data_IF_855391638738
#
_entry.id   IF_855391638738
#
_cell.length_a   1.000
_cell.length_b   1.000
_cell.length_c   1.000
_cell.angle_alpha   90.00
_cell.angle_beta   90.00
_cell.angle_gamma   90.00
#
_symmetry.space_group_name_H-M   'P 1'
#
loop_
_entity.id
_entity.type
_entity.pdbx_description
1 polymer ?
#
# COMPACT_ATOMS: atom_id res chain seq x y z
N UNK A 1 28.31 40.06 -63.88
CA UNK A 1 26.85 39.94 -64.91
C UNK A 1 26.15 38.92 -64.91
N UNK A 2 25.01 39.94 -64.61
CA UNK A 2 23.72 39.80 -66.09
C UNK A 2 23.28 38.52 -66.98
N UNK A 3 22.02 37.99 -66.51
CA UNK A 3 21.21 38.55 -65.93
C UNK A 3 20.11 37.23 -66.08
N UNK A 4 19.03 36.80 -65.63
CA UNK A 4 17.62 37.32 -65.38
C UNK A 4 16.22 36.85 -66.30
N UNK A 5 15.56 36.21 -65.76
CA UNK A 5 13.99 35.98 -66.08
C UNK A 5 13.24 35.35 -65.22
N UNK A 6 12.16 35.41 -64.41
CA UNK A 6 11.09 36.29 -64.48
C UNK A 6 10.22 35.53 -64.90
N UNK A 7 9.06 34.96 -64.23
CA UNK A 7 7.83 35.60 -64.03
C UNK A 7 6.99 35.01 -62.59
N UNK A 8 6.19 35.87 -61.94
CA UNK A 8 5.78 36.39 -60.58
C UNK A 8 4.00 35.80 -61.15
N UNK A 9 2.95 35.67 -59.73
CA UNK A 9 1.71 34.82 -60.01
C UNK A 9 0.58 36.09 -59.97
N UNK A 10 -0.50 35.76 -59.68
CA UNK A 10 -1.40 36.66 -59.69
C UNK A 10 -1.90 36.38 -57.97
N UNK A 11 -2.60 38.05 -58.01
CA UNK A 11 -2.90 38.18 -56.27
C UNK A 11 -4.49 38.33 -56.27
N UNK A 12 -4.83 37.86 -55.14
CA UNK A 12 -5.95 37.97 -54.31
C UNK A 12 -7.00 39.04 -55.03
N UNK A 13 -8.19 38.92 -53.75
CA UNK A 13 -9.44 40.26 -53.37
C UNK A 13 -10.30 39.70 -51.99
N UNK A 14 -9.88 39.90 -51.44
CA UNK A 14 -11.08 41.27 -50.48
C UNK A 14 -12.57 40.17 -50.34
N UNK A 15 -13.26 40.55 -48.56
CA UNK A 15 -12.56 40.81 -48.00
C UNK A 15 -14.15 41.20 -47.07
N UNK A 16 -14.22 39.98 -45.72
CA UNK A 16 -15.34 40.70 -44.53
C UNK A 16 -16.51 41.35 -44.75
N UNK A 17 -17.82 41.38 -43.77
CA UNK A 17 -17.63 41.10 -42.75
C UNK A 17 -18.43 40.36 -41.97
N UNK A 18 -18.74 39.51 -40.20
CA UNK A 18 -19.77 39.81 -39.48
C UNK A 18 -21.13 39.21 -39.48
N UNK A 19 -21.64 37.74 -38.86
CA UNK A 19 -22.82 38.10 -38.16
C UNK A 19 -23.25 37.20 -37.42
N UNK A 20 -23.32 37.57 -35.96
CA UNK A 20 -24.33 35.99 -34.90
C UNK A 20 -25.64 35.89 -35.38
N UNK A 21 -25.76 34.33 -35.74
CA UNK A 21 -28.08 34.38 -34.91
C UNK A 21 -27.64 32.74 -35.13
N UNK A 22 -28.23 32.59 -33.73
CA UNK A 22 -28.87 31.55 -32.95
C UNK A 22 -29.60 30.57 -34.73
N UNK A 23 -29.80 29.59 -34.65
CA UNK A 23 -30.71 28.91 -35.00
C UNK A 23 -30.80 27.03 -35.13
N UNK A 24 -31.67 26.28 -33.98
CA UNK A 24 -31.62 25.09 -33.86
C UNK A 24 -32.09 24.63 -35.49
N UNK A 25 -31.71 23.23 -35.46
CA UNK A 25 -32.03 22.47 -36.59
C UNK A 25 -32.35 20.82 -36.15
N UNK A 26 -33.42 20.64 -35.64
CA UNK A 26 -34.30 19.38 -35.16
C UNK A 26 -33.22 18.17 -36.33
N UNK A 27 -33.63 16.71 -35.57
CA UNK A 27 -33.75 15.81 -36.06
C UNK A 27 -34.39 14.95 -35.13
N UNK A 28 -35.35 14.30 -35.60
CA UNK A 28 -36.50 13.66 -34.94
C UNK A 28 -36.32 12.10 -34.35
N UNK A 29 -36.68 12.05 -33.08
CA UNK A 29 -36.70 10.93 -32.31
C UNK A 29 -38.48 10.21 -33.56
N UNK A 30 -38.62 9.01 -33.66
CA UNK A 30 -39.04 8.04 -33.84
C UNK A 30 -39.45 7.44 -32.35
N UNK A 31 -40.58 7.64 -31.83
CA UNK A 31 -41.78 7.20 -30.55
C UNK A 31 -42.27 6.01 -30.84
N UNK A 32 -41.98 5.15 -29.76
CA UNK A 32 -42.60 4.24 -29.18
C UNK A 32 -43.30 4.02 -27.97
N UNK A 33 -44.19 4.45 -27.61
CA UNK A 33 -44.86 4.44 -26.36
C UNK A 33 -45.96 2.94 -26.29
N UNK A 34 -46.28 2.65 -24.98
CA UNK A 34 -46.73 3.41 -23.87
C UNK A 34 -46.65 2.57 -22.46
N UNK A 35 -46.67 3.14 -21.45
CA UNK A 35 -47.72 3.82 -20.53
C UNK A 35 -47.09 4.27 -19.32
N UNK A 36 -47.54 5.24 -18.81
CA UNK A 36 -46.80 5.79 -17.44
C UNK A 36 -48.50 5.92 -16.41
N UNK A 37 -48.03 5.07 -15.31
CA UNK A 37 -48.89 5.29 -14.11
C UNK A 37 -48.25 5.73 -13.19
N UNK A 38 -48.97 6.62 -12.59
CA UNK A 38 -48.57 7.36 -11.37
C UNK A 38 -48.01 7.13 -10.05
N UNK A 39 -47.13 8.14 -9.64
CA UNK A 39 -46.23 8.13 -8.25
C UNK A 39 -47.49 7.90 -7.24
N UNK A 40 -47.17 7.02 -6.23
CA UNK A 40 -47.36 7.90 -4.44
C UNK A 40 -46.17 7.23 -3.33
N UNK A 41 -46.41 8.16 -2.79
CA UNK A 41 -45.01 8.16 -1.88
C UNK A 41 -45.32 7.40 -0.50
N UNK A 42 -44.24 6.33 0.05
CA UNK A 42 -44.81 5.75 1.16
C UNK A 42 -43.06 6.18 1.71
N UNK A 43 -43.54 6.73 2.57
CA UNK A 43 -42.89 7.31 4.15
C UNK A 43 -42.11 5.51 5.04
N UNK A 44 -40.83 5.41 4.90
CA UNK A 44 -40.94 4.49 6.01
C UNK A 44 -41.62 4.12 7.47
N UNK A 45 -42.11 4.08 8.02
CA UNK A 45 -42.26 4.03 9.13
C UNK A 45 -41.48 2.80 10.25
N UNK A 46 -40.81 3.53 10.93
CA UNK A 46 -40.07 2.84 12.21
C UNK A 46 -41.10 1.99 12.81
N UNK A 47 -40.73 0.61 13.20
CA UNK A 47 -41.87 0.06 13.84
C UNK A 47 -41.06 -0.48 15.44
N UNK A 48 -41.24 0.55 16.26
CA UNK A 48 -41.30 -0.01 17.38
C UNK A 48 -42.27 -0.78 18.05
N UNK A 49 -42.31 -1.75 18.90
CA UNK A 49 -43.04 -2.44 19.27
C UNK A 49 -42.62 -2.55 21.00
N UNK A 50 -43.54 -2.02 21.41
CA UNK A 50 -43.79 -2.54 23.10
C UNK A 50 -44.96 -3.53 23.15
N UNK A 51 -44.37 -4.38 24.38
CA UNK A 51 -45.45 -5.18 25.26
C UNK A 51 -46.86 -5.39 24.59
N UNK A 52 -47.43 -6.98 24.87
CA UNK A 52 -48.16 -7.33 25.96
C UNK A 52 -48.02 -9.06 26.07
N UNK A 53 -48.42 -9.39 26.50
CA UNK A 53 -48.29 -10.79 27.44
C UNK A 53 -48.15 -11.97 26.84
N UNK A 54 -47.25 -13.20 27.40
CA UNK A 54 -47.87 -14.19 27.66
C UNK A 54 -47.97 -15.21 26.87
N UNK A 55 -46.83 -16.42 26.42
CA UNK A 55 -46.96 -17.61 26.44
C UNK A 55 -45.57 -18.32 26.05
N UNK A 56 -45.51 -19.10 27.37
CA UNK A 56 -44.33 -19.93 27.72
C UNK A 56 -43.95 -21.13 26.85
N UNK A 57 -42.99 -20.75 25.67
CA UNK A 57 -42.66 -21.94 24.98
C UNK A 57 -40.98 -22.49 25.12
N UNK A 58 -40.97 -22.89 25.59
CA UNK A 58 -39.87 -23.99 26.24
C UNK A 58 -38.92 -25.13 25.00
N UNK A 59 -38.45 -24.13 24.00
CA UNK A 59 -37.87 -24.68 23.01
C UNK A 59 -36.17 -24.63 23.43
N UNK A 60 -35.96 -26.03 24.16
CA UNK A 60 -34.26 -26.21 24.46
C UNK A 60 -33.76 -25.61 23.19
N UNK A 61 -32.93 -24.58 23.29
CA UNK A 61 -31.53 -24.53 22.60
C UNK A 61 -30.72 -25.22 22.53
N UNK A 62 -30.12 -26.27 22.08
CA UNK A 62 -29.21 -26.56 21.34
C UNK A 62 -28.01 -25.97 21.62
N UNK A 63 -27.12 -26.60 22.58
CA UNK A 63 -25.85 -25.82 22.76
C UNK A 63 -24.99 -25.39 21.75
N UNK A 64 -24.73 -24.23 21.86
CA UNK A 64 -23.90 -23.15 20.38
C UNK A 64 -22.61 -24.13 21.53
N UNK A 65 -21.99 -24.76 19.98
CA UNK A 65 -20.70 -25.06 20.09
C UNK A 65 -19.53 -24.60 20.59
N UNK A 66 -18.70 -24.86 21.85
CA UNK A 66 -18.09 -23.82 22.38
C UNK A 66 -17.36 -23.21 21.50
N UNK A 67 -17.68 -21.77 21.59
CA UNK A 67 -16.42 -20.95 21.12
C UNK A 67 -15.46 -21.26 21.06
N UNK A 68 -14.59 -21.68 20.27
CA UNK A 68 -13.18 -22.29 20.25
C UNK A 68 -12.14 -21.27 21.04
N UNK A 69 -12.07 -21.35 22.79
CA UNK A 69 -10.50 -20.82 23.21
C UNK A 69 -10.01 -19.86 22.42
N UNK A 70 -10.16 -18.49 22.69
CA UNK A 70 -9.90 -17.82 21.59
C UNK A 70 -8.35 -18.29 21.06
N UNK A 71 -7.90 -17.57 19.99
CA UNK A 71 -6.06 -17.72 19.63
C UNK A 71 -5.60 -16.69 20.00
N UNK A 72 -4.39 -16.17 20.13
CA UNK A 72 -3.26 -15.67 20.24
C UNK A 72 -2.55 -15.97 18.75
N UNK A 73 -1.76 -14.58 18.28
CA UNK A 73 -1.21 -14.94 17.19
C UNK A 73 0.44 -13.58 17.56
N UNK A 74 1.25 -14.43 17.20
CA UNK A 74 2.70 -13.90 17.78
C UNK A 74 3.57 -14.04 16.33
N UNK A 75 4.44 -12.98 16.23
CA UNK A 75 5.48 -12.77 15.70
C UNK A 75 6.88 -13.83 15.77
N UNK A 76 6.83 -14.85 14.75
CA UNK A 76 8.23 -15.82 15.07
C UNK A 76 9.60 -15.48 14.42
N UNK A 77 9.38 -15.58 13.14
CA UNK A 77 10.81 -15.03 12.28
C UNK A 77 10.07 -13.94 11.37
N UNK A 78 11.32 -13.37 11.08
CA UNK A 78 11.29 -12.25 9.70
C UNK A 78 12.64 -12.54 8.97
N UNK A 79 12.60 -11.57 7.84
CA UNK A 79 13.38 -11.83 6.67
C UNK A 79 13.37 -10.33 5.72
N UNK A 80 14.25 -10.60 5.01
CA UNK A 80 14.58 -9.25 4.43
C UNK A 80 15.34 -9.50 3.09
N UNK A 81 15.17 -8.91 1.93
CA UNK A 81 16.07 -9.05 0.46
C UNK A 81 15.93 -7.91 -0.06
N UNK A 82 17.07 -7.65 -0.78
CA UNK A 82 17.07 -5.99 -1.26
C UNK A 82 17.94 -6.21 -2.63
N UNK A 83 17.78 -5.57 -3.53
CA UNK A 83 18.45 -5.47 -4.89
C UNK A 83 20.08 -5.03 -4.94
N UNK A 84 20.84 -5.27 -5.95
CA UNK A 84 22.03 -5.15 -5.50
C UNK A 84 22.23 -3.82 -6.25
N UNK A 85 21.49 -3.26 -6.64
CA UNK A 85 22.07 -1.47 -7.23
C UNK A 85 21.49 -0.64 -6.46
N UNK A 86 22.66 0.07 -5.97
CA UNK A 86 22.34 0.72 -4.78
C UNK A 86 22.81 2.33 -6.00
N UNK A 87 21.66 3.09 -5.96
CA UNK A 87 21.92 4.63 -6.33
C UNK A 87 21.89 5.72 -4.94
N UNK A 88 23.44 6.19 -5.15
CA UNK A 88 23.57 7.29 -4.05
C UNK A 88 22.86 8.88 -4.28
N UNK A 89 22.86 9.64 -3.56
CA UNK A 89 22.77 11.00 -4.09
C UNK A 89 23.53 11.35 -4.47
N UNK A 90 24.89 11.29 -4.47
CA UNK A 90 25.57 11.57 -5.52
C UNK A 90 25.37 11.31 -7.09
N UNK A 91 25.24 10.29 -7.08
CA UNK A 91 24.99 8.82 -8.33
C UNK A 91 23.50 10.50 -9.23
N UNK A 92 22.47 10.34 -7.86
CA UNK A 92 21.12 11.51 -8.48
C UNK A 92 21.66 12.96 -8.88
N UNK A 93 22.86 13.71 -8.30
CA UNK A 93 23.56 15.05 -8.48
C UNK A 93 23.87 15.02 -10.00
N UNK A 94 23.99 14.28 -10.75
CA UNK A 94 24.54 14.17 -12.00
C UNK A 94 23.24 14.07 -13.03
N UNK A 95 22.09 13.86 -12.88
CA UNK A 95 20.46 13.08 -13.03
C UNK A 95 19.59 14.78 -13.20
N UNK A 96 19.78 15.21 -12.02
CA UNK A 96 18.84 16.40 -12.26
C UNK A 96 19.81 17.64 -10.59
N UNK A 97 19.38 18.29 -10.63
CA UNK A 97 19.76 19.45 -10.52
C UNK A 97 19.39 19.69 -8.22
N UNK A 98 20.61 18.55 -7.77
CA UNK A 98 20.54 18.35 -6.09
C UNK A 98 21.99 18.34 -5.61
N UNK A 99 21.51 17.84 -4.53
CA UNK A 99 23.12 17.53 -3.42
C UNK A 99 22.39 16.83 -2.31
N UNK A 100 23.76 15.93 -1.98
CA UNK A 100 23.52 14.97 -1.11
C UNK A 100 23.05 15.41 0.41
N UNK A 101 23.58 16.51 0.59
CA UNK A 101 23.33 17.69 1.89
C UNK A 101 21.48 18.23 1.77
N UNK A 102 21.68 18.56 0.65
CA UNK A 102 19.79 19.09 0.55
C UNK A 102 18.61 17.25 0.53
N UNK A 103 19.48 16.60 -0.17
CA UNK A 103 18.33 15.17 0.09
C UNK A 103 18.19 15.01 1.86
N UNK A 104 19.58 14.82 2.03
CA UNK A 104 19.77 14.17 3.47
C UNK A 104 18.89 15.31 5.14
N UNK A 105 19.07 16.46 4.21
CA UNK A 105 18.52 17.15 5.04
C UNK A 105 16.99 17.31 4.69
N UNK A 106 16.43 16.97 4.15
CA UNK A 106 14.91 16.74 3.65
C UNK A 106 14.18 15.58 3.71
N UNK A 107 15.05 14.72 3.80
CA UNK A 107 13.99 13.35 3.92
C UNK A 107 14.87 12.18 4.65
N UNK A 108 16.05 12.45 5.09
CA UNK A 108 17.03 11.45 5.79
C UNK A 108 17.47 10.19 4.93
N UNK A 109 17.24 10.32 3.50
CA UNK A 109 17.79 9.63 2.41
C UNK A 109 19.40 10.30 2.36
N UNK A 110 20.14 8.85 2.35
CA UNK A 110 21.43 8.99 1.37
C UNK A 110 21.49 7.93 0.16
N UNK A 111 20.71 7.33 0.47
CA UNK A 111 20.79 5.90 -0.60
C UNK A 111 19.54 5.10 -0.97
N UNK A 112 19.63 4.40 -1.75
CA UNK A 112 17.95 3.59 -2.33
C UNK A 112 19.03 2.49 -3.29
N UNK A 113 18.12 1.28 -2.92
CA UNK A 113 17.98 -0.17 -3.45
C UNK A 113 17.18 0.25 -4.84
N UNK A 114 17.61 -0.12 -5.92
CA UNK A 114 16.72 -0.29 -7.32
C UNK A 114 17.00 -1.82 -8.34
N UNK A 115 15.70 -2.23 -8.49
CA UNK A 115 16.12 -3.51 -9.28
C UNK A 115 16.89 -3.05 -10.32
N UNK A 116 17.78 -4.26 -10.70
CA UNK A 116 18.51 -4.12 -11.96
C UNK A 116 18.91 -5.48 -12.33
N UNK A 117 19.25 -5.24 -14.00
CA UNK A 117 19.51 -6.75 -14.55
C UNK A 117 18.13 -7.80 -14.70
N UNK A 118 18.43 -8.76 -13.86
CA UNK A 118 17.87 -10.14 -14.43
C UNK A 118 16.44 -10.05 -12.65
N UNK A 119 16.89 -8.83 -11.68
CA UNK A 119 16.22 -9.19 -10.24
C UNK A 119 14.97 -8.46 -10.88
N UNK A 120 14.16 -10.01 -10.26
CA UNK A 120 12.68 -9.47 -9.95
C UNK A 120 12.49 -9.15 -8.28
N UNK A 121 10.91 -8.41 -8.39
CA UNK A 121 10.12 -8.05 -7.15
C UNK A 121 9.90 -9.71 -6.13
N UNK A 122 9.43 -9.93 -7.70
CA UNK A 122 8.92 -11.81 -6.99
C UNK A 122 10.07 -12.09 -6.27
N UNK A 123 11.46 -12.39 -6.95
CA UNK A 123 12.47 -12.78 -6.24
C UNK A 123 13.03 -12.72 -5.21
N UNK A 124 13.08 -11.41 -4.87
CA UNK A 124 13.15 -11.06 -3.73
C UNK A 124 12.32 -11.19 -2.61
N UNK A 125 11.11 -10.99 -2.63
CA UNK A 125 10.19 -11.96 -2.08
C UNK A 125 10.29 -13.17 -1.79
N UNK A 126 10.36 -14.00 -2.76
CA UNK A 126 10.53 -15.37 -1.90
C UNK A 126 11.85 -15.59 -1.05
N UNK A 127 13.18 -14.50 -1.34
CA UNK A 127 14.24 -14.90 -0.92
C UNK A 127 13.76 -14.14 0.80
N UNK A 128 13.03 -13.26 0.84
CA UNK A 128 12.66 -12.39 2.02
C UNK A 128 12.01 -13.31 2.78
N UNK A 129 10.91 -14.43 2.00
CA UNK A 129 10.00 -15.13 2.85
C UNK A 129 10.83 -16.17 3.36
N UNK A 130 11.72 -16.84 2.23
CA UNK A 130 12.23 -18.42 3.10
C UNK A 130 13.41 -17.85 4.27
N UNK A 131 14.06 -16.86 4.61
CA UNK A 131 14.75 -15.73 5.53
C UNK A 131 13.87 -16.03 7.09
N UNK A 132 12.64 -15.60 6.65
CA UNK A 132 11.61 -15.53 7.78
C UNK A 132 11.09 -16.88 8.48
N UNK A 133 10.82 -18.06 7.09
CA UNK A 133 10.52 -18.87 7.69
C UNK A 133 11.97 -20.32 8.11
N UNK A 134 13.32 -19.69 7.84
CA UNK A 134 14.43 -20.02 8.33
C UNK A 134 14.21 -19.60 9.74
N UNK A 135 14.09 -18.18 9.85
CA UNK A 135 14.18 -17.62 11.31
C UNK A 135 13.14 -18.50 11.76
N UNK A 136 12.36 -18.57 11.74
CA UNK A 136 11.21 -19.41 12.56
C UNK A 136 11.27 -20.80 12.81
N UNK A 137 12.32 -21.67 12.02
CA UNK A 137 12.24 -22.56 12.04
C UNK A 137 10.30 -23.60 11.39
N UNK A 138 10.30 -22.73 10.54
CA UNK A 138 9.17 -23.74 9.73
C UNK A 138 9.59 -24.04 8.40
N UNK A 139 8.89 -25.06 8.04
CA UNK A 139 8.94 -25.98 6.62
C UNK A 139 7.94 -25.03 5.86
N UNK A 140 8.26 -24.39 4.42
CA UNK A 140 6.95 -24.46 3.49
C UNK A 140 5.61 -24.92 3.28
N UNK A 141 6.09 -26.20 3.46
CA UNK A 141 4.67 -27.08 3.64
C UNK A 141 3.65 -26.72 4.70
N UNK A 142 4.31 -26.39 6.02
CA UNK A 142 3.64 -26.01 7.15
C UNK A 142 2.93 -24.68 7.04
N UNK A 143 3.23 -23.86 5.81
CA UNK A 143 2.35 -22.58 5.81
C UNK A 143 1.18 -22.38 5.36
N UNK A 144 0.12 -21.87 6.17
CA UNK A 144 -1.31 -22.19 5.88
C UNK A 144 -1.48 -21.27 4.95
N UNK A 145 -1.40 -20.04 4.92
CA UNK A 145 -1.71 -18.73 4.19
C UNK A 145 -0.25 -17.76 4.07
N UNK A 146 -0.55 -17.53 2.35
CA UNK A 146 0.42 -16.45 2.14
C UNK A 146 -0.10 -14.65 2.01
N UNK A 147 -0.01 -13.76 2.60
CA UNK A 147 -0.11 -12.79 2.25
C UNK A 147 0.79 -11.71 1.40
N UNK A 148 0.46 -11.44 0.33
CA UNK A 148 1.17 -10.59 -0.48
C UNK A 148 0.98 -9.07 -0.50
N UNK A 149 1.51 -8.45 0.22
CA UNK A 149 1.45 -6.80 0.10
C UNK A 149 2.10 -5.95 -0.38
N UNK A 150 1.66 -5.36 -2.00
CA UNK A 150 2.79 -4.64 -2.85
C UNK A 150 1.41 -3.93 -3.40
N UNK A 151 1.95 -2.58 -4.25
CA UNK A 151 1.15 -2.59 -5.46
C UNK A 151 1.83 -2.32 -6.89
N UNK A 152 3.26 -2.65 -6.63
CA UNK A 152 4.02 -3.03 -7.91
C UNK A 152 4.09 -4.28 -8.25
N UNK A 153 3.05 -5.59 -8.56
CA UNK A 153 3.24 -6.51 -8.87
C UNK A 153 4.10 -6.99 -9.96
N UNK A 154 4.70 -8.01 -9.99
CA UNK A 154 5.82 -8.33 -11.86
C UNK A 154 4.53 -9.11 -12.32
N UNK A 155 3.32 -9.45 -12.02
CA UNK A 155 2.16 -9.99 -12.78
C UNK A 155 1.03 -9.41 -12.24
N UNK A 156 -0.02 -9.32 -13.47
CA UNK A 156 -1.42 -8.24 -13.18
C UNK A 156 -2.26 -8.87 -12.63
N UNK A 157 -2.01 -10.44 -12.00
CA UNK A 157 -2.71 -11.47 -11.30
C UNK A 157 -1.89 -11.23 -9.37
N UNK A 158 -1.10 -10.64 -9.23
CA UNK A 158 -0.19 -10.38 -8.15
C UNK A 158 0.42 -11.82 -8.07
N UNK A 159 1.45 -11.81 -7.03
CA UNK A 159 2.80 -12.41 -6.79
C UNK A 159 2.34 -13.54 -5.70
N UNK A 160 1.38 -13.67 -5.14
CA UNK A 160 1.42 -14.78 -4.27
C UNK A 160 1.62 -16.08 -4.48
N UNK A 161 0.82 -16.19 -5.90
CA UNK A 161 1.00 -17.52 -6.05
C UNK A 161 2.13 -17.99 -6.48
N UNK A 162 3.09 -16.95 -7.43
CA UNK A 162 4.65 -17.19 -7.08
C UNK A 162 5.43 -17.66 -6.01
N UNK A 163 5.18 -16.74 -4.93
CA UNK A 163 5.24 -17.18 -3.68
C UNK A 163 5.42 -18.62 -3.04
N UNK A 164 3.96 -18.86 -3.23
CA UNK A 164 3.73 -20.50 -3.35
C UNK A 164 4.30 -21.46 -3.87
N UNK A 165 4.67 -21.42 -5.34
CA UNK A 165 5.07 -22.85 -5.92
C UNK A 165 6.65 -22.21 -5.38
N UNK A 166 7.36 -21.30 -5.48
CA UNK A 166 8.71 -21.07 -5.59
C UNK A 166 9.11 -21.35 -3.86
N UNK A 167 8.41 -21.40 -3.04
CA UNK A 167 8.85 -21.73 -1.90
C UNK A 167 8.86 -23.31 -1.52
N UNK A 168 8.02 -23.97 -2.61
CA UNK A 168 7.26 -25.49 -2.25
C UNK A 168 6.20 -25.25 -1.50
N UNK A 169 5.25 -24.24 -1.03
CA UNK A 169 4.30 -24.59 0.05
C UNK A 169 3.26 -25.50 -0.41
N UNK A 170 2.56 -25.96 0.23
CA UNK A 170 1.44 -27.27 -0.12
C UNK A 170 0.32 -26.90 -0.94
N UNK A 171 -0.36 -27.29 -2.12
CA UNK A 171 -1.24 -27.31 -2.69
C UNK A 171 -2.74 -27.07 -1.94
N UNK A 172 -2.56 -26.85 -0.74
CA UNK A 172 -3.80 -26.23 0.17
C UNK A 172 -3.76 -25.08 0.85
N UNK A 173 -2.56 -24.72 0.62
CA UNK A 173 -1.93 -23.42 1.14
C UNK A 173 -3.03 -22.25 0.51
N UNK A 174 -3.28 -20.97 1.09
CA UNK A 174 -4.38 -20.25 0.43
C UNK A 174 -3.80 -19.19 0.44
N UNK A 175 -3.27 -18.31 -0.91
CA UNK A 175 -2.01 -17.33 -0.98
C UNK A 175 -3.34 -16.24 -1.95
N UNK A 176 -3.02 -14.61 -1.68
CA UNK A 176 -3.74 -13.71 -2.17
C UNK A 176 -3.00 -12.66 -1.75
N UNK A 177 -2.94 -10.96 -2.42
CA UNK A 177 -2.05 -9.89 -2.59
C UNK A 177 -3.55 -8.58 -2.14
N UNK A 178 -2.46 -8.09 -1.24
CA UNK A 178 -3.26 -7.12 -0.54
C UNK A 178 -2.53 -5.93 -1.08
N UNK A 179 -3.21 -4.82 -1.75
CA UNK A 179 -3.09 -3.71 -2.58
C UNK A 179 -3.41 -2.54 -1.90
N UNK A 180 -2.73 -2.09 -0.51
CA UNK A 180 -2.97 -0.83 0.07
C UNK A 180 -1.70 0.39 0.65
N UNK A 181 -0.80 0.07 -0.60
CA UNK A 181 -0.08 1.34 -0.94
C UNK A 181 1.29 1.06 0.33
N UNK A 182 1.95 2.29 0.55
CA UNK A 182 3.04 1.45 2.28
C UNK A 182 2.25 1.43 3.69
N UNK A 183 0.75 1.28 3.39
CA UNK A 183 0.11 0.71 4.78
C UNK A 183 0.30 -0.90 4.43
N UNK A 184 0.02 -1.09 3.26
CA UNK A 184 0.08 -2.76 3.08
C UNK A 184 0.35 -3.68 4.38
N UNK A 185 1.67 -3.78 4.57
CA UNK A 185 2.38 -4.49 5.01
C UNK A 185 1.27 -4.33 6.41
N UNK A 186 1.14 -3.16 7.40
CA UNK A 186 0.01 -3.48 8.88
C UNK A 186 -0.92 -3.97 8.29
N UNK A 187 -1.58 -3.69 7.20
CA UNK A 187 -3.05 -4.18 6.67
C UNK A 187 -3.08 -5.85 7.05
N UNK A 188 -2.04 -5.87 6.05
CA UNK A 188 -1.56 -7.55 5.77
C UNK A 188 -1.03 -7.99 7.28
N UNK A 189 -0.39 -7.49 7.95
CA UNK A 189 -0.60 -8.22 9.78
C UNK A 189 -1.55 -8.16 10.43
N UNK A 190 -2.48 -7.18 10.17
CA UNK A 190 -3.77 -7.09 11.43
C UNK A 190 -4.56 -8.41 10.70
N UNK A 191 -4.67 -8.32 8.64
CA UNK A 191 -4.95 -9.56 8.28
C UNK A 191 -4.72 -10.84 9.03
N UNK A 192 -3.64 -11.55 8.90
CA UNK A 192 -3.53 -12.13 9.37
C UNK A 192 -3.39 -12.88 10.51
N UNK A 193 -3.78 -12.19 11.62
CA UNK A 193 -4.20 -11.89 12.89
C UNK A 193 -5.33 -12.45 12.68
N UNK A 194 -6.29 -11.45 12.19
CA UNK A 194 -8.01 -12.00 12.17
C UNK A 194 -8.20 -13.50 11.54
N UNK A 195 -7.37 -13.89 10.54
CA UNK A 195 -7.86 -15.32 10.06
C UNK A 195 -6.92 -16.04 10.90
N UNK A 196 -6.21 -15.93 11.98
CA UNK A 196 -5.61 -16.73 13.03
C UNK A 196 -7.15 -17.02 13.93
N UNK A 197 -6.95 -16.24 14.40
CA UNK A 197 -8.18 -15.27 15.50
C UNK A 197 -9.56 -15.95 15.02
N UNK A 198 -9.72 -15.83 13.95
CA UNK A 198 -10.94 -16.36 13.19
C UNK A 198 -11.78 -17.90 13.32
N UNK A 199 -10.85 -18.61 13.48
CA UNK A 199 -11.35 -20.17 13.86
C UNK A 199 -11.50 -21.01 12.22
N UNK A 200 -10.07 -20.40 11.20
CA UNK A 200 -10.14 -21.10 10.38
C UNK A 200 -8.96 -22.33 10.59
N UNK A 201 -8.44 -22.68 11.37
CA UNK A 201 -7.33 -23.19 11.76
C UNK A 201 -6.48 -22.73 11.52
N UNK A 202 -6.34 -21.47 10.68
CA UNK A 202 -4.49 -20.70 10.33
C UNK A 202 -3.79 -21.03 11.72
N UNK A 203 -2.36 -21.43 11.44
CA UNK A 203 -1.34 -21.93 12.50
C UNK A 203 -0.03 -20.90 12.14
N UNK A 204 -0.15 -21.04 10.74
CA UNK A 204 1.24 -20.00 10.33
C UNK A 204 1.09 -19.30 8.73
N UNK A 205 0.87 -17.82 9.25
CA UNK A 205 0.57 -17.05 7.94
C UNK A 205 1.60 -16.41 7.74
N UNK A 206 1.93 -16.48 6.46
CA UNK A 206 3.40 -15.63 6.27
C UNK A 206 2.62 -14.13 5.79
N UNK A 207 3.33 -13.09 5.71
CA UNK A 207 3.02 -11.61 5.59
C UNK A 207 4.21 -11.43 4.88
N UNK A 208 4.31 -10.95 3.79
CA UNK A 208 5.07 -10.40 3.22
C UNK A 208 4.89 -8.98 2.56
N UNK A 209 5.84 -7.80 2.80
CA UNK A 209 5.52 -6.95 2.11
C UNK A 209 6.40 -6.46 1.02
N UNK A 210 6.33 -5.61 -0.05
CA UNK A 210 6.88 -6.05 -1.28
C UNK A 210 7.16 -5.02 -2.42
N UNK A 211 7.65 -4.03 -2.65
CA UNK A 211 7.66 -2.93 -3.25
C UNK A 211 8.62 -2.92 -4.29
N UNK A 212 8.85 -2.62 -5.58
CA UNK A 212 9.49 -1.99 -7.10
C UNK A 212 9.06 -0.53 -6.74
N UNK A 213 8.89 0.62 -6.08
CA UNK A 213 8.44 1.73 -6.97
C UNK A 213 9.52 2.62 -7.87
N UNK A 214 10.64 1.98 -7.83
CA UNK A 214 11.47 2.51 -8.44
C UNK A 214 11.17 2.76 -10.10
N UNK A 215 10.38 2.06 -10.63
CA UNK A 215 9.76 1.85 -11.94
C UNK A 215 8.73 2.99 -12.49
N UNK A 216 7.86 3.56 -11.32
CA UNK A 216 7.08 4.11 -11.16
C UNK A 216 7.53 5.62 -11.31
N UNK A 217 9.02 6.05 -11.00
CA UNK A 217 8.98 6.80 -10.96
C UNK A 217 9.74 8.04 -12.18
N UNK A 218 9.59 9.16 -11.84
CA UNK A 218 9.94 10.09 -12.73
C UNK A 218 11.32 10.25 -12.84
N UNK A 219 12.21 9.88 -12.98
CA UNK A 219 13.97 10.12 -12.35
C UNK A 219 14.52 11.85 -12.78
N UNK A 220 13.56 12.25 -13.51
CA UNK A 220 13.69 13.47 -13.86
C UNK A 220 13.01 14.80 -12.59
N UNK A 221 12.18 14.17 -11.77
CA UNK A 221 11.36 15.22 -11.30
C UNK A 221 12.11 14.90 -10.03
N UNK A 222 12.98 15.87 -9.75
CA UNK A 222 13.33 15.69 -8.75
C UNK A 222 12.53 15.96 -6.96
N UNK A 223 10.92 16.31 -7.39
CA UNK A 223 9.89 15.95 -6.36
C UNK A 223 10.14 14.55 -6.11
N UNK A 224 10.24 13.95 -6.78
CA UNK A 224 10.07 12.25 -6.31
C UNK A 224 11.26 11.51 -6.43
N UNK A 225 12.25 11.59 -7.13
CA UNK A 225 12.83 10.55 -7.77
C UNK A 225 14.58 10.20 -6.56
N UNK A 226 13.99 11.40 -5.71
CA UNK A 226 15.36 11.41 -4.27
C UNK A 226 14.57 10.24 -3.15
N UNK A 227 13.48 10.23 -3.35
CA UNK A 227 12.50 9.31 -1.90
C UNK A 227 12.61 7.71 -2.44
N UNK A 228 12.02 7.03 -3.52
CA UNK A 228 11.63 5.57 -3.19
C UNK A 228 12.84 4.65 -3.35
N UNK A 229 12.70 3.20 -2.76
CA UNK A 229 13.60 2.62 -3.54
C UNK A 229 12.99 1.22 -3.32
N UNK A 230 13.44 0.13 -3.69
CA UNK A 230 12.76 -1.14 -3.80
C UNK A 230 13.39 -2.32 -2.92
N UNK A 231 12.44 -3.02 -2.52
CA UNK A 231 12.78 -3.91 -1.46
C UNK A 231 11.75 -4.94 -1.19
N UNK A 232 11.86 -6.44 -0.52
CA UNK A 232 10.87 -7.22 0.09
C UNK A 232 11.25 -7.25 1.97
N UNK A 233 10.78 -7.86 2.36
CA UNK A 233 10.69 -8.04 4.14
C UNK A 233 9.32 -9.07 4.32
N UNK A 234 9.48 -9.98 4.42
CA UNK A 234 8.32 -11.27 5.13
C UNK A 234 8.36 -11.26 6.73
N UNK A 235 7.27 -12.08 7.76
CA UNK A 235 7.06 -12.15 8.54
C UNK A 235 6.34 -13.18 8.89
N UNK A 236 7.11 -14.51 9.37
CA UNK A 236 5.81 -14.98 9.65
C UNK A 236 5.11 -15.07 11.05
N UNK A 237 3.27 -15.03 11.26
CA UNK A 237 2.67 -14.67 12.32
C UNK A 237 2.06 -16.60 12.65
N UNK A 238 2.37 -16.48 14.02
CA UNK A 238 2.35 -17.79 14.26
C UNK A 238 1.17 -18.06 15.47
N UNK A 239 -0.11 -18.87 15.41
CA UNK A 239 -0.79 -18.71 16.18
C UNK A 239 -0.57 -19.29 17.66
N UNK A 240 -0.78 -18.47 18.44
CA UNK A 240 -0.26 -19.06 20.27
C UNK A 240 -1.70 -19.15 20.76
N UNK A 241 -1.47 -19.63 22.35
CA UNK A 241 -2.22 -19.23 23.01
C UNK A 241 -3.05 -17.68 23.89
N UNK A 242 -4.39 -17.63 24.26
CA UNK A 242 -4.31 -16.10 24.27
C UNK A 242 -3.51 -15.60 25.10
N UNK A 243 -2.83 -15.43 26.22
CA UNK A 243 -1.68 -14.89 26.88
C UNK A 243 -0.30 -14.48 26.29
N UNK A 244 -0.32 -15.24 25.18
CA UNK A 244 1.19 -15.28 24.59
C UNK A 244 0.81 -14.34 23.42
N UNK A 245 -0.50 -13.86 23.52
CA UNK A 245 -0.64 -12.79 22.34
C UNK A 245 0.30 -11.48 21.82
N UNK A 246 0.33 -11.46 21.04
CA UNK A 246 1.11 -10.75 20.03
C UNK A 246 1.07 -9.19 19.36
N UNK A 247 -0.51 -9.35 19.04
CA UNK A 247 -1.07 -8.36 18.56
C UNK A 247 -1.80 -7.55 19.91
N UNK A 248 -1.26 -6.67 20.64
CA UNK A 248 -2.08 -6.04 21.77
C UNK A 248 -2.93 -5.13 21.49
N UNK A 249 -2.86 -4.47 20.37
CA UNK A 249 -4.13 -3.41 19.66
C UNK A 249 -3.69 -2.94 18.33
N UNK A 250 -4.77 -2.58 17.90
CA UNK A 250 -4.56 -2.11 16.23
C UNK A 250 -5.74 -1.15 15.90
N UNK A 251 -5.43 -0.08 14.92
CA UNK A 251 -6.06 0.84 14.21
C UNK A 251 -5.58 0.92 13.15
N UNK A 252 -7.20 0.78 12.05
CA UNK A 252 -6.69 1.00 10.66
C UNK A 252 -7.83 1.53 10.05
N UNK A 253 -7.33 2.62 9.32
CA UNK A 253 -8.86 3.51 8.70
C UNK A 253 -8.24 4.23 7.34
N UNK A 254 -8.76 5.10 6.68
CA UNK A 254 -9.01 5.24 5.22
C UNK A 254 -9.53 6.77 5.31
N UNK A 255 -9.05 8.11 4.24
CA UNK A 255 -9.94 8.92 3.43
C UNK A 255 -9.39 9.09 2.05
N UNK A 256 -10.56 8.05 1.28
CA UNK A 256 -10.36 8.30 0.21
C UNK A 256 -10.33 9.56 -0.78
N UNK A 257 -10.87 10.45 -0.20
CA UNK A 257 -10.39 12.29 -0.50
C UNK A 257 -8.88 12.59 -0.67
N UNK A 258 -8.13 12.12 -0.33
CA UNK A 258 -6.76 12.16 -0.52
C UNK A 258 -5.94 11.39 -1.48
N UNK A 259 -6.67 10.81 -1.83
CA UNK A 259 -6.08 10.08 -3.54
C UNK A 259 -5.56 11.05 -4.05
N UNK A 260 -6.03 12.59 -4.64
CA UNK A 260 -5.35 13.16 -5.11
C UNK A 260 -4.06 14.04 -5.22
N UNK A 261 -3.53 13.63 -3.78
CA UNK A 261 -2.01 13.85 -3.18
C UNK A 261 -1.01 12.90 -3.12
N UNK A 262 -1.79 11.82 -3.55
CA UNK A 262 -0.95 10.49 -3.72
C UNK A 262 -1.35 9.63 -4.60
N UNK A 263 -0.83 9.56 -6.37
CA UNK A 263 -1.50 8.99 -7.26
C UNK A 263 -0.58 8.46 -7.64
N UNK A 264 -1.10 6.70 -8.44
CA UNK A 264 -0.30 6.61 -9.87
C UNK A 264 -1.81 6.29 -11.13
N UNK A 265 -1.61 7.24 -11.78
CA UNK A 265 -2.89 7.20 -12.26
C UNK A 265 -2.98 6.24 -13.36
N UNK A 266 -4.03 5.38 -14.17
CA UNK A 266 -4.12 4.99 -15.22
C UNK A 266 -3.52 5.69 -16.10
N UNK A 267 -2.52 5.32 -17.10
CA UNK A 267 -1.92 5.98 -18.16
C UNK A 267 -2.56 5.93 -19.78
N UNK A 268 -3.28 6.55 -20.63
CA UNK A 268 -3.88 6.26 -22.13
C UNK A 268 -2.28 6.62 -22.79
N UNK A 269 -1.54 5.54 -22.46
CA UNK A 269 -0.40 6.30 -23.60
C UNK A 269 -0.82 6.15 -25.04
N UNK A 270 -1.24 6.70 -25.90
CA UNK A 270 -1.75 6.54 -27.24
C UNK A 270 -0.45 5.57 -27.92
N UNK A 271 -1.14 4.66 -28.10
CA UNK A 271 -0.59 3.49 -29.31
C UNK A 271 -0.12 3.83 -29.96
N UNK A 272 1.29 4.50 -30.25
CA UNK A 272 1.56 5.26 -31.16
C UNK A 272 1.54 4.41 -32.87
N UNK A 273 1.54 3.31 -32.86
CA UNK A 273 1.46 2.00 -34.11
C UNK A 273 0.56 1.22 -34.25
N UNK A 274 -0.97 1.53 -33.93
CA UNK A 274 -2.23 0.61 -33.48
C UNK A 274 -2.16 1.16 -35.54
N UNK A 275 -1.94 -0.24 -36.14
CA UNK A 275 -2.49 -0.17 -37.86
C UNK A 275 -3.87 -0.66 -37.29
N UNK A 276 -5.18 0.07 -36.99
CA UNK A 276 -6.50 -0.18 -37.28
C UNK A 276 -7.02 -0.27 -38.55
N UNK A 277 -7.46 -1.34 -38.40
CA UNK A 277 -8.50 -1.45 -39.87
C UNK A 277 -9.18 -0.54 -40.00
N UNK A 278 -9.65 1.09 -39.91
CA UNK A 278 -10.20 1.83 -39.71
C UNK A 278 -11.84 0.96 -38.57
N UNK A 279 -11.23 0.59 -37.59
CA UNK A 279 -12.42 0.12 -36.91
C UNK A 279 -12.09 1.50 -35.60
N UNK A 280 -12.68 2.24 -34.94
CA UNK A 280 -12.63 2.37 -33.69
C UNK A 280 -12.42 1.81 -32.25
N UNK A 281 -11.65 2.16 -31.51
CA UNK A 281 -11.34 1.62 -30.52
C UNK A 281 -11.43 0.20 -30.58
N UNK A 282 -10.56 -0.15 -31.65
CA UNK A 282 -10.04 -1.56 -32.05
C UNK A 282 -8.51 -1.37 -32.30
N UNK A 283 -7.32 -2.11 -31.73
CA UNK A 283 -7.65 -3.02 -30.29
C UNK A 283 -8.01 -1.99 -28.89
N UNK A 284 -8.45 -2.79 -27.75
CA UNK A 284 -8.48 -1.59 -26.80
C UNK A 284 -6.96 -1.18 -26.24
N UNK A 285 -7.04 0.02 -25.65
CA UNK A 285 -5.90 0.61 -24.84
C UNK A 285 -5.39 -0.54 -24.35
N UNK A 286 -3.59 -0.43 -24.10
CA UNK A 286 -3.01 -1.16 -22.98
C UNK A 286 -3.44 -0.33 -21.80
N UNK A 287 -3.58 -1.31 -20.70
CA UNK A 287 -3.46 -0.97 -19.52
C UNK A 287 -1.96 -0.29 -19.03
N UNK A 288 -1.89 1.01 -19.03
CA UNK A 288 -0.58 1.53 -18.27
C UNK A 288 -0.35 2.64 -17.40
N UNK A 289 0.24 3.10 -16.00
CA UNK A 289 0.24 3.17 -15.38
C UNK A 289 1.07 4.88 -15.38
N UNK A 290 1.12 6.16 -15.23
CA UNK A 290 1.91 7.15 -14.80
C UNK A 290 2.92 7.36 -14.11
N UNK A 291 3.73 8.21 -14.04
CA UNK A 291 4.94 8.35 -12.95
C UNK A 291 3.79 8.30 -11.34
N UNK A 292 4.38 8.41 -10.39
CA UNK A 292 4.08 8.46 -9.08
C UNK A 292 3.98 10.23 -9.02
N UNK A 293 2.48 10.74 -8.57
CA UNK A 293 2.69 12.21 -8.70
C UNK A 293 2.21 12.31 -7.55
N UNK A 294 2.87 13.09 -6.67
CA UNK A 294 2.95 13.39 -5.06
C UNK A 294 2.82 14.87 -4.69
N UNK A 295 2.06 15.41 -3.73
CA UNK A 295 1.61 16.40 -3.26
C UNK A 295 2.38 16.40 -1.92
N UNK A 296 3.51 16.55 -1.66
CA UNK A 296 4.63 16.10 -0.51
C UNK A 296 4.30 16.92 0.74
N UNK A 297 3.42 18.28 0.41
CA UNK A 297 3.04 19.09 1.92
C UNK A 297 1.54 18.40 2.14
N UNK A 298 0.74 18.03 1.72
CA UNK A 298 -0.46 17.37 2.19
C UNK A 298 -0.21 16.40 2.88
N UNK A 299 0.77 15.42 1.96
CA UNK A 299 1.07 14.16 2.69
C UNK A 299 1.92 13.93 4.06
N UNK A 300 2.30 15.44 3.91
CA UNK A 300 3.26 15.34 5.52
C UNK A 300 2.34 15.70 6.43
N UNK A 301 1.63 16.88 6.06
CA UNK A 301 0.50 17.00 7.31
C UNK A 301 -0.76 16.11 7.73
N UNK A 302 -0.78 15.15 6.02
CA UNK A 302 -1.49 13.87 6.97
C UNK A 302 -0.75 13.08 7.93
N UNK A 303 0.45 12.86 7.52
CA UNK A 303 1.13 11.66 8.15
C UNK A 303 1.51 12.15 9.75
N UNK A 304 1.51 13.45 9.60
CA UNK A 304 2.67 13.72 11.17
C UNK A 304 1.24 14.17 12.14
N UNK A 305 -0.42 13.96 11.35
CA UNK A 305 -1.44 14.25 11.99
C UNK A 305 -1.98 12.70 12.78
N UNK A 306 -2.23 12.08 11.51
CA UNK A 306 -2.93 10.35 11.55
C UNK A 306 -2.38 9.49 12.35
N UNK A 307 -0.89 9.60 11.68
CA UNK A 307 0.23 7.97 12.63
C UNK A 307 0.03 8.25 13.93
N UNK A 308 0.74 9.58 14.59
CA UNK A 308 0.52 9.23 16.06
C UNK A 308 -1.28 9.12 17.07
N UNK A 309 -2.44 9.75 16.12
CA UNK A 309 -3.73 9.23 16.48
C UNK A 309 -3.68 8.19 16.40
N UNK A 310 -3.60 7.36 15.08
CA UNK A 310 -3.91 6.09 15.32
C UNK A 310 -2.92 5.07 15.79
N UNK A 311 -1.80 5.60 16.20
CA UNK A 311 -0.76 4.48 17.72
C UNK A 311 -1.63 4.94 18.35
N UNK A 312 -1.78 6.18 19.21
CA UNK A 312 -2.51 6.43 20.40
C UNK A 312 -3.84 5.47 21.10
N UNK A 313 -4.89 5.20 19.57
CA UNK A 313 -6.01 4.33 19.31
C UNK A 313 -5.78 3.06 19.59
N UNK A 314 -4.43 2.88 19.20
CA UNK A 314 -4.42 1.32 19.28
C UNK A 314 -3.22 0.98 20.22
N UNK A 315 -2.68 1.99 21.08
CA UNK A 315 -2.41 1.85 22.85
C UNK A 315 -3.44 1.34 23.67
N UNK A 316 -4.02 2.43 23.46
CA UNK A 316 -6.05 2.32 23.92
C UNK A 316 -6.68 1.13 23.90
N UNK A 317 -6.83 0.26 23.06
CA UNK A 317 -7.08 -0.96 22.86
C UNK A 317 -6.75 -1.98 23.23
N UNK A 318 -4.69 -1.56 23.49
CA UNK A 318 -4.05 -2.63 23.89
C UNK A 318 -3.67 -2.36 25.43
N UNK A 319 -5.04 -1.15 25.99
CA UNK A 319 -4.63 -0.76 27.58
C UNK A 319 -3.38 -0.47 28.09
N UNK A 320 -2.72 0.00 26.99
CA UNK A 320 -0.75 0.50 27.54
C UNK A 320 -0.96 1.81 27.30
N UNK A 321 0.12 2.51 27.99
CA UNK A 321 0.42 3.90 28.38
C UNK A 321 1.71 3.79 26.78
N UNK A 322 1.68 4.73 26.35
CA UNK A 322 2.55 5.05 25.41
C UNK A 322 4.07 4.93 26.00
N UNK A 323 4.64 5.09 27.54
CA UNK A 323 5.92 4.31 27.91
C UNK A 323 6.16 3.33 28.04
N UNK A 324 5.12 2.06 27.44
CA UNK A 324 6.04 0.65 27.40
C UNK A 324 6.08 0.36 26.11
N UNK A 325 6.13 1.82 25.04
CA UNK A 325 7.31 1.60 23.69
C UNK A 325 8.02 1.23 24.03
N UNK A 326 8.93 0.10 23.63
CA UNK A 326 10.44 -0.20 23.81
C UNK A 326 11.00 0.43 21.85
N UNK A 327 10.16 0.02 21.19
CA UNK A 327 10.63 0.42 19.78
C UNK A 327 9.34 1.36 18.92
N UNK A 328 9.57 2.10 18.54
CA UNK A 328 8.91 3.22 17.50
C UNK A 328 9.49 2.60 16.14
N UNK A 329 8.43 1.62 15.56
CA UNK A 329 8.96 1.55 13.70
C UNK A 329 7.90 1.78 12.63
N UNK A 330 7.77 2.94 12.47
CA UNK A 330 6.90 3.59 11.47
C UNK A 330 7.64 3.31 9.73
N UNK A 331 6.23 3.48 9.06
CA UNK A 331 6.75 3.68 7.70
C UNK A 331 7.97 4.36 7.23
N UNK A 332 8.87 3.92 6.30
CA UNK A 332 10.43 4.55 6.15
C UNK A 332 10.35 5.36 4.83
N UNK A 333 9.37 6.35 5.60
CA UNK A 333 8.57 7.40 3.95
C UNK A 333 9.83 8.68 4.25
N UNK A 334 10.28 9.24 5.14
CA UNK A 334 10.90 10.30 5.25
C UNK A 334 11.42 10.62 6.58
N UNK A 335 12.73 10.22 7.06
CA UNK A 335 12.59 10.53 8.77
C UNK A 335 11.80 11.96 9.32
N UNK A 336 12.02 12.88 8.88
CA UNK A 336 11.06 14.10 9.33
C UNK A 336 9.89 14.01 10.36
N UNK A 337 8.89 13.00 9.00
CA UNK A 337 8.16 12.00 9.42
C UNK A 337 7.79 11.54 11.08
N UNK A 338 8.88 10.47 10.91
CA UNK A 338 9.17 9.71 12.29
C UNK A 338 9.52 10.51 13.35
N UNK A 339 10.36 11.54 13.10
CA UNK A 339 10.81 12.47 14.04
C UNK A 339 9.53 13.55 14.50
N UNK A 340 8.96 13.66 13.69
CA UNK A 340 7.57 14.61 14.34
C UNK A 340 6.52 13.49 14.75
N UNK A 341 6.33 12.22 14.57
CA UNK A 341 5.63 11.06 14.87
C UNK A 341 5.97 10.57 16.37
N UNK A 342 7.71 10.73 16.56
CA UNK A 342 8.18 10.64 17.82
C UNK A 342 7.89 11.42 18.95
N UNK A 343 7.92 12.74 18.29
CA UNK A 343 7.92 13.85 19.41
C UNK A 343 6.71 13.93 19.90
N UNK A 344 5.68 14.10 19.14
CA UNK A 344 3.83 14.05 19.10
C UNK A 344 4.18 12.68 20.41
N UNK A 345 4.37 11.72 20.12
CA UNK A 345 4.49 10.54 21.15
C UNK A 345 5.29 10.72 22.68
N UNK A 346 6.08 11.77 22.70
CA UNK A 346 6.85 11.51 23.42
C UNK A 346 7.88 10.39 23.73
N UNK A 347 8.50 9.89 22.42
CA UNK A 347 9.51 8.34 22.21
C UNK A 347 10.53 8.90 22.12
N UNK A 348 12.08 8.78 22.89
CA UNK A 348 12.56 9.59 22.63
C UNK A 348 13.38 8.53 21.33
N UNK A 349 14.59 9.03 20.95
CA UNK A 349 14.79 9.13 19.22
C UNK A 349 15.66 7.76 19.31
N UNK A 350 16.52 7.75 20.96
CA UNK A 350 17.36 6.15 20.80
C UNK A 350 16.25 4.84 20.02
N UNK A 351 15.17 5.14 20.69
CA UNK A 351 13.72 3.98 20.54
C UNK A 351 13.10 4.02 19.44
N UNK A 352 13.35 4.69 18.48
CA UNK A 352 13.04 4.92 16.84
C UNK A 352 14.10 3.98 16.29
N UNK A 353 13.32 2.73 15.52
CA UNK A 353 14.30 2.06 14.53
C UNK A 353 13.94 2.86 12.82
N UNK A 354 14.81 3.41 12.35
CA UNK A 354 15.35 3.96 11.40
C UNK A 354 16.43 3.13 10.37
N UNK A 355 16.24 2.50 9.06
CA UNK A 355 17.21 2.48 7.93
C UNK A 355 16.83 3.36 6.76
N UNK A 356 16.12 4.68 6.66
CA UNK A 356 15.46 5.03 5.69
C UNK A 356 17.09 5.63 4.67
N UNK A 357 18.06 6.06 5.62
CA UNK A 357 19.07 6.25 5.23
C UNK A 357 19.91 5.52 4.25
N UNK A 358 19.20 4.08 4.39
CA UNK A 358 20.35 3.15 3.27
C UNK A 358 19.58 2.61 2.48
N UNK A 359 17.71 3.00 2.61
CA UNK A 359 17.06 1.92 1.30
C UNK A 359 16.38 2.74 0.42
N UNK A 360 16.10 4.19 1.14
CA UNK A 360 15.12 5.33 0.67
C UNK A 360 13.49 4.08 1.07
N UNK A 361 12.88 5.08 0.59
CA UNK A 361 11.14 4.50 0.69
C UNK A 361 10.83 3.43 0.13
N UNK A 362 11.00 2.73 0.06
CA UNK A 362 10.42 0.88 -0.05
C UNK A 362 9.15 0.49 0.19
N UNK A 363 8.11 1.49 0.22
CA UNK A 363 6.91 1.50 1.08
C UNK A 363 6.72 0.27 1.56
N UNK A 364 5.49 -0.49 1.17
CA UNK A 364 5.29 -2.13 1.98
C UNK A 364 6.20 -2.68 2.49
N UNK A 365 7.78 -2.83 1.97
CA UNK A 365 8.53 -3.45 2.36
C UNK A 365 9.08 -2.85 3.39
N UNK A 366 9.09 -1.17 3.55
CA UNK A 366 9.61 -0.60 4.89
C UNK A 366 10.32 -1.28 6.20
N UNK A 367 8.87 -1.38 6.46
CA UNK A 367 8.21 -1.67 7.80
C UNK A 367 9.39 -2.69 8.58
N UNK A 368 8.62 -4.08 7.26
CA UNK A 368 9.75 -5.72 7.79
C UNK A 368 10.99 -5.87 7.46
N UNK A 369 11.56 -4.71 6.40
CA UNK A 369 12.76 -4.88 6.42
C UNK A 369 13.84 -4.26 7.60
N UNK A 370 13.17 -3.21 8.17
CA UNK A 370 13.80 -2.16 9.45
C UNK A 370 13.63 -3.18 10.24
N UNK A 371 12.41 -4.36 10.50
CA UNK A 371 12.73 -4.73 11.62
C UNK A 371 12.91 -6.24 11.37
N UNK A 372 13.47 -6.53 10.52
CA UNK A 372 14.32 -7.55 10.47
C UNK A 372 15.27 -7.63 10.67
N UNK A 373 16.12 -6.33 9.83
CA UNK A 373 17.67 -5.78 10.45
C UNK A 373 17.73 -5.55 11.71
N UNK A 374 16.71 -5.30 12.48
CA UNK A 374 16.57 -4.27 14.01
C UNK A 374 16.30 -5.71 15.17
N UNK A 375 15.76 -7.48 14.53
CA UNK A 375 15.58 -8.18 15.04
C UNK A 375 17.42 -8.98 14.99
N UNK A 376 17.73 -9.59 13.82
CA UNK A 376 18.77 -9.99 13.38
C UNK A 376 20.52 -8.88 14.11
N UNK A 377 20.44 -7.88 14.03
CA UNK A 377 20.85 -6.82 14.71
C UNK A 377 21.10 -6.78 16.40
N UNK A 378 20.18 -7.74 16.93
CA UNK A 378 19.81 -8.01 18.37
C UNK A 378 19.60 -6.33 19.24
N UNK A 379 19.12 -5.60 18.31
CA UNK A 379 18.73 -4.10 18.58
C UNK A 379 16.78 -4.70 19.48
N UNK A 380 16.21 -5.37 18.62
CA UNK A 380 14.85 -5.88 18.78
C UNK A 380 14.91 -7.16 19.66
N UNK A 381 14.49 -7.07 21.15
CA UNK A 381 14.46 -8.32 21.35
C UNK A 381 13.16 -9.12 21.86
N UNK A 382 13.05 -10.39 22.10
CA UNK A 382 11.56 -11.23 22.59
C UNK A 382 11.09 -10.66 23.65
N UNK A 383 10.10 -10.04 23.81
CA UNK A 383 9.07 -9.37 24.55
C UNK A 383 8.82 -8.10 24.77
N UNK A 384 9.98 -7.52 23.70
CA UNK A 384 9.90 -5.75 23.69
C UNK A 384 8.59 -5.57 22.68
N UNK A 385 8.08 -4.32 23.10
CA UNK A 385 6.59 -3.80 22.33
C UNK A 385 7.18 -2.72 21.28
N UNK A 386 6.55 -2.88 20.51
CA UNK A 386 6.53 -2.02 19.31
C UNK A 386 5.47 -1.16 18.54
N UNK A 387 5.61 -0.45 18.90
CA UNK A 387 4.47 0.74 17.76
C UNK A 387 5.26 0.76 16.54
N UNK A 388 4.19 -0.13 15.97
CA UNK A 388 4.42 -0.06 14.22
C UNK A 388 3.37 0.90 13.56
N UNK A 389 3.30 1.23 12.17
CA UNK A 389 2.55 2.04 11.82
C UNK A 389 2.54 2.15 9.95
N UNK A 390 1.84 2.31 9.03
CA UNK A 390 2.25 2.43 7.89
C UNK A 390 1.25 3.21 7.81
N UNK A 391 1.77 4.28 6.49
CA UNK A 391 0.80 5.18 5.85
C UNK A 391 0.92 5.71 4.10
N UNK A 392 -0.03 5.38 3.47
CA UNK A 392 0.28 5.88 2.19
C UNK A 392 -0.85 6.24 1.59
N UNK A 393 -0.40 6.23 0.10
CA UNK A 393 -1.36 6.63 -1.15
C UNK A 393 -3.10 5.87 -0.58
N UNK A 394 -3.63 6.03 -1.15
CA UNK A 394 -5.65 5.99 -0.76
C UNK A 394 -6.15 7.10 -0.56
N UNK A 395 -6.00 7.83 0.62
CA UNK A 395 -4.63 8.11 2.09
C UNK A 395 -5.40 6.57 2.71
N UNK A 396 -4.45 5.64 3.10
CA UNK A 396 -4.80 4.51 3.96
C UNK A 396 -3.30 4.57 4.91
N UNK A 397 -4.12 4.49 6.49
CA UNK A 397 -2.80 4.35 7.68
C UNK A 397 -3.12 3.13 8.52
N UNK A 398 -2.57 2.63 9.45
CA UNK A 398 -3.03 2.05 10.27
C UNK A 398 -1.82 1.47 11.10
N UNK A 399 -1.79 1.29 12.40
CA UNK A 399 -0.94 1.06 13.46
C UNK A 399 -1.11 -0.41 14.25
N UNK A 400 0.10 -1.20 14.58
CA UNK A 400 -0.34 -2.34 15.52
C UNK A 400 0.37 -1.99 16.22
N UNK A 401 -0.46 -2.44 17.70
CA UNK A 401 1.06 -2.14 18.78
C UNK A 401 1.04 -3.89 18.69
N UNK A 402 2.58 -3.99 18.54
CA UNK A 402 2.57 -5.73 18.77
C UNK A 402 4.09 -6.26 19.47
N UNK A 403 4.13 -7.10 20.11
CA UNK A 403 5.11 -7.55 21.18
C UNK A 403 5.96 -8.66 20.29
N UNK A 404 7.14 -8.53 19.91
CA UNK A 404 8.27 -9.77 19.25
C UNK A 404 8.15 -11.20 20.72
N UNK A 405 8.21 -12.25 19.73
CA UNK A 405 8.46 -13.47 19.84
C UNK A 405 7.90 -13.91 21.02
#
# INVERSE_FOLDING_TARGET
MVAASGIAPPRAAAALPAARARAAHRLGFLRSHPQVAAAAAAKLRCCASATDDGVVDTAATKPRPPRVAGMGSKLVGSGSAVPSLTISNDDLSKVVETSDEWIATRTGIRSRRVLSGDETLGGLAVLAAQRALEMAQVRPEDVDLVLFCTSTPDDLFGAAGQVLAELGCSTKTLGFDITAACSGFIIGLITATQFIKGGGNYQNVLVVGADALSQYVDWTDRGTCILFGDAAGAVLVQACSPEEDGLLGFCAQSDGNGQKHLHCSGSNAESILSKTNGVPGFPPKKGTFSCIEMNGKEVFRFAVRCVPQSIEKALEEAGLPASSIDWLLLHQANQRIIDAAATRLSIPSEKVISNLANYGNSSAASIPLALDEAVRGGKVKKGDIIAASGFGAGLTWGSAIVKWG
#
